data_IF_691273778354
#
_entry.id   IF_691273778354
#
_cell.length_a   1.000
_cell.length_b   1.000
_cell.length_c   1.000
_cell.angle_alpha   90.00
_cell.angle_beta   90.00
_cell.angle_gamma   90.00
#
_symmetry.space_group_name_H-M   'P 1'
#
loop_
_entity.id
_entity.type
_entity.pdbx_description
1 polymer ?
#
# COMPACT_ATOMS: atom_id res chain seq x y z
N UNK A 1 -32.05 -17.35 85.07
CA UNK A 1 -31.57 -16.50 83.87
C UNK A 1 -31.67 -17.17 82.57
N UNK A 2 -32.96 -16.80 82.34
CA UNK A 2 -33.55 -15.64 82.27
C UNK A 2 -33.04 -15.65 80.40
N UNK A 3 -34.37 -15.36 79.72
CA UNK A 3 -35.18 -14.46 79.16
C UNK A 3 -34.35 -13.72 77.64
N UNK A 4 -34.31 -14.17 76.59
CA UNK A 4 -35.50 -13.60 75.41
C UNK A 4 -35.00 -11.97 75.46
N UNK A 5 -34.56 -11.90 74.34
CA UNK A 5 -36.03 -11.93 72.63
C UNK A 5 -34.86 -11.60 71.73
N UNK A 6 -35.44 -12.09 70.40
CA UNK A 6 -36.60 -12.23 69.18
C UNK A 6 -36.96 -12.66 68.30
N UNK A 7 -37.47 -13.44 67.63
CA UNK A 7 -38.95 -12.43 66.39
C UNK A 7 -38.02 -11.76 65.40
N UNK A 8 -38.36 -12.20 64.31
CA UNK A 8 -39.67 -12.83 63.54
C UNK A 8 -39.52 -13.01 61.61
N UNK A 9 -40.52 -14.00 61.60
CA UNK A 9 -40.81 -13.65 60.11
C UNK A 9 -39.64 -13.75 59.06
N UNK A 10 -40.33 -14.56 57.47
CA UNK A 10 -41.38 -14.81 56.74
C UNK A 10 -40.63 -15.90 55.28
N UNK A 11 -40.78 -16.67 54.62
CA UNK A 11 -41.00 -17.01 53.15
C UNK A 11 -40.86 -16.23 52.37
N UNK A 12 -40.22 -16.32 51.19
CA UNK A 12 -40.21 -16.15 49.86
C UNK A 12 -39.19 -16.70 49.07
N UNK A 13 -40.04 -17.19 48.06
CA UNK A 13 -39.50 -18.32 47.27
C UNK A 13 -39.03 -17.00 45.80
N UNK A 14 -37.79 -17.54 44.89
CA UNK A 14 -37.58 -16.59 44.18
C UNK A 14 -36.79 -17.93 43.16
N UNK A 15 -37.27 -17.47 41.88
CA UNK A 15 -37.20 -17.64 40.54
C UNK A 15 -35.82 -18.42 40.58
N UNK A 16 -36.32 -19.75 39.69
CA UNK A 16 -36.00 -20.18 38.63
C UNK A 16 -36.70 -19.78 37.31
N UNK A 17 -35.88 -19.16 36.30
CA UNK A 17 -36.45 -18.75 34.97
C UNK A 17 -34.97 -18.41 33.98
N UNK A 18 -34.19 -19.20 33.15
CA UNK A 18 -33.08 -18.98 32.57
C UNK A 18 -33.22 -18.55 31.34
N UNK A 19 -33.54 -16.88 31.18
CA UNK A 19 -33.71 -16.42 29.53
C UNK A 19 -32.68 -16.08 29.28
N UNK A 20 -32.59 -16.87 28.21
CA UNK A 20 -31.47 -16.58 26.81
C UNK A 20 -30.39 -15.39 26.85
N UNK A 21 -29.41 -15.79 26.10
CA UNK A 21 -28.69 -15.70 25.71
C UNK A 21 -27.49 -16.14 24.61
N UNK A 22 -27.99 -15.93 23.70
CA UNK A 22 -27.21 -16.71 21.96
C UNK A 22 -26.06 -17.34 22.13
N UNK A 23 -25.07 -17.64 21.11
CA UNK A 23 -24.30 -18.77 21.51
C UNK A 23 -22.55 -18.42 20.92
N UNK A 24 -21.87 -18.87 22.07
CA UNK A 24 -20.29 -19.00 21.74
C UNK A 24 -19.62 -17.96 20.56
N UNK A 25 -19.59 -17.00 20.94
CA UNK A 25 -18.10 -16.02 20.26
C UNK A 25 -16.71 -16.44 20.19
N UNK A 26 -17.18 -17.56 19.51
CA UNK A 26 -15.43 -18.40 19.47
C UNK A 26 -14.05 -17.11 18.84
N UNK A 27 -13.65 -17.24 19.28
CA UNK A 27 -12.34 -15.73 19.52
C UNK A 27 -11.76 -16.46 18.14
N UNK A 28 -12.24 -16.34 16.75
CA UNK A 28 -11.16 -16.64 15.42
C UNK A 28 -10.57 -15.48 16.09
N UNK A 29 -9.21 -15.75 15.84
CA UNK A 29 -8.00 -14.86 15.95
C UNK A 29 -7.89 -14.01 14.74
N UNK A 30 -8.19 -14.17 13.86
CA UNK A 30 -7.78 -13.87 12.14
C UNK A 30 -9.14 -14.07 11.05
N UNK A 31 -10.12 -12.63 11.83
CA UNK A 31 -10.66 -12.45 10.89
C UNK A 31 -10.54 -11.03 10.59
N UNK A 32 -9.74 -10.87 9.41
CA UNK A 32 -9.54 -9.52 9.38
C UNK A 32 -10.37 -8.81 8.28
N UNK A 33 -11.37 -7.38 8.92
CA UNK A 33 -12.33 -7.12 8.84
C UNK A 33 -12.32 -5.82 7.89
N UNK A 34 -11.15 -6.28 6.81
CA UNK A 34 -11.22 -5.35 5.74
C UNK A 34 -11.95 -5.41 4.54
N UNK A 35 -12.96 -4.86 5.53
CA UNK A 35 -14.05 -4.50 4.14
C UNK A 35 -13.86 -3.55 2.74
N UNK A 36 -13.21 -2.54 2.59
CA UNK A 36 -12.81 -1.29 2.10
C UNK A 36 -11.19 -1.51 2.00
N UNK A 37 -10.79 -0.79 0.79
CA UNK A 37 -9.66 -0.16 0.53
C UNK A 37 -8.95 0.53 1.54
N UNK A 38 -9.50 1.45 2.16
CA UNK A 38 -9.27 2.59 3.60
C UNK A 38 -8.78 1.41 4.80
N UNK A 39 -10.00 0.16 5.11
CA UNK A 39 -9.75 -0.80 6.08
C UNK A 39 -8.30 -1.71 5.74
N UNK A 40 -7.91 -2.10 4.16
CA UNK A 40 -6.47 -2.55 4.23
C UNK A 40 -5.64 -1.73 4.27
N UNK A 41 -5.48 -0.44 3.92
CA UNK A 41 -4.66 0.32 3.78
C UNK A 41 -4.10 1.33 5.40
N UNK A 42 -5.35 1.01 5.88
CA UNK A 42 -5.30 1.26 7.74
C UNK A 42 -4.37 -0.09 8.44
N UNK A 43 -4.82 -1.11 8.25
CA UNK A 43 -4.51 -2.25 8.97
C UNK A 43 -3.03 -2.81 8.12
N UNK A 44 -2.57 -2.28 6.90
CA UNK A 44 -1.09 -2.71 6.65
C UNK A 44 -0.34 -1.79 6.73
N UNK A 45 -0.80 -0.66 7.56
CA UNK A 45 0.01 0.25 6.95
C UNK A 45 0.32 1.26 6.01
N UNK A 46 -0.11 0.88 4.63
CA UNK A 46 0.62 1.23 3.33
C UNK A 46 0.77 2.46 3.17
N UNK A 47 1.86 2.76 2.99
CA UNK A 47 2.03 4.56 2.90
C UNK A 47 1.86 5.05 1.42
N UNK A 48 0.71 5.44 0.99
CA UNK A 48 0.21 6.51 -0.40
C UNK A 48 1.18 7.33 -0.32
N UNK A 49 2.31 7.01 -1.73
CA UNK A 49 3.45 8.06 -1.88
C UNK A 49 2.73 8.99 -3.07
N UNK A 50 3.22 10.04 -3.44
CA UNK A 50 2.95 10.86 -4.06
C UNK A 50 3.51 10.21 -5.65
N UNK A 51 2.66 10.28 -6.57
CA UNK A 51 3.11 10.33 -8.09
C UNK A 51 4.13 10.95 -8.59
N UNK A 52 4.99 10.42 -9.25
CA UNK A 52 6.53 10.86 -9.46
C UNK A 52 5.93 11.74 -10.80
N UNK A 53 6.95 13.11 -10.84
CA UNK A 53 7.11 14.28 -12.06
C UNK A 53 7.51 13.68 -13.30
N UNK A 54 7.27 12.53 -14.07
CA UNK A 54 7.83 11.52 -14.97
C UNK A 54 8.71 12.87 -15.66
N UNK A 55 7.97 14.16 -15.76
CA UNK A 55 8.92 15.00 -16.75
C UNK A 55 10.07 15.87 -16.07
N UNK A 56 10.34 16.03 -14.91
CA UNK A 56 11.53 15.89 -13.99
C UNK A 56 12.37 14.86 -14.19
N UNK A 57 11.41 13.73 -13.43
CA UNK A 57 12.79 12.72 -13.70
C UNK A 57 12.87 12.53 -14.63
N UNK A 58 12.72 12.37 -16.18
CA UNK A 58 13.22 11.83 -17.31
C UNK A 58 14.11 13.13 -17.67
N UNK A 59 13.88 14.39 -17.26
CA UNK A 59 14.66 15.55 -17.51
C UNK A 59 16.09 15.51 -16.54
N UNK A 60 16.05 14.62 -15.59
CA UNK A 60 17.32 14.37 -14.14
C UNK A 60 18.40 13.68 -15.18
N UNK A 61 17.46 12.65 -15.19
CA UNK A 61 17.82 11.11 -15.90
C UNK A 61 19.11 11.74 -17.44
N UNK A 62 18.59 12.63 -18.35
CA UNK A 62 19.14 12.85 -19.48
C UNK A 62 20.20 13.67 -19.34
N UNK A 63 20.13 14.99 -17.84
CA UNK A 63 21.24 15.69 -17.95
C UNK A 63 22.66 14.95 -17.23
N UNK A 64 22.24 14.41 -16.17
CA UNK A 64 23.10 13.17 -15.87
C UNK A 64 24.00 12.42 -16.61
N UNK A 65 23.17 11.68 -17.68
CA UNK A 65 23.64 10.92 -18.75
C UNK A 65 24.28 11.99 -19.46
N UNK A 66 24.13 12.70 -20.28
CA UNK A 66 24.72 14.23 -20.71
C UNK A 66 26.08 14.88 -19.92
N UNK A 67 26.02 14.44 -18.74
CA UNK A 67 27.63 15.17 -18.20
C UNK A 67 28.14 13.69 -17.94
N UNK A 68 27.55 12.39 -17.68
CA UNK A 68 28.19 11.53 -17.64
C UNK A 68 29.66 11.13 -19.04
N UNK A 69 28.60 11.09 -20.20
CA UNK A 69 29.37 11.13 -21.15
C UNK A 69 29.94 12.52 -21.58
N UNK A 70 29.58 13.32 -21.25
CA UNK A 70 31.18 14.67 -21.34
C UNK A 70 32.32 14.69 -20.64
N UNK A 71 32.05 13.69 -19.26
CA UNK A 71 33.03 13.20 -18.68
C UNK A 71 34.13 12.34 -18.38
N UNK A 72 33.34 11.57 -19.30
CA UNK A 72 34.13 10.31 -19.81
C UNK A 72 33.91 9.69 -21.29
N UNK A 73 34.59 10.03 -22.27
CA UNK A 73 34.03 10.09 -23.44
C UNK A 73 34.70 8.87 -24.52
N UNK A 74 35.44 7.90 -23.77
CA UNK A 74 35.89 6.98 -23.48
C UNK A 74 35.17 5.57 -23.37
N UNK A 75 34.28 5.27 -22.72
CA UNK A 75 33.26 4.65 -21.80
C UNK A 75 32.18 4.49 -22.49
N UNK A 76 31.71 5.00 -23.71
CA UNK A 76 30.81 4.61 -24.83
C UNK A 76 31.51 4.21 -26.19
N UNK A 77 31.96 2.43 -25.50
CA UNK A 77 32.74 1.52 -26.58
C UNK A 77 32.04 0.94 -28.09
N UNK A 78 30.65 1.90 -28.29
CA UNK A 78 29.95 0.89 -29.57
C UNK A 78 29.04 2.91 -29.97
N UNK A 79 29.54 4.06 -29.28
CA UNK A 79 28.64 5.00 -30.19
C UNK A 79 27.44 5.46 -29.85
N UNK A 80 26.89 4.51 -29.04
CA UNK A 80 25.46 4.43 -28.53
C UNK A 80 25.12 5.18 -27.47
N UNK A 81 24.67 6.40 -27.29
CA UNK A 81 24.63 7.53 -26.37
C UNK A 81 23.64 7.74 -25.70
N UNK A 82 22.41 5.93 -26.26
CA UNK A 82 20.80 6.53 -25.18
C UNK A 82 21.04 6.24 -23.82
N UNK A 83 19.53 6.47 -22.93
CA UNK A 83 19.71 5.88 -21.98
C UNK A 83 18.26 4.71 -22.57
N UNK A 84 18.91 3.51 -21.67
CA UNK A 84 17.31 2.56 -22.02
C UNK A 84 16.40 2.78 -21.09
N UNK A 85 15.15 2.30 -21.28
CA UNK A 85 14.29 2.64 -20.57
C UNK A 85 13.44 1.53 -20.37
N UNK A 86 12.83 0.97 -19.62
CA UNK A 86 12.21 -0.27 -19.45
C UNK A 86 11.09 0.24 -18.67
N UNK A 87 10.09 -0.04 -18.74
CA UNK A 87 8.58 0.41 -18.21
C UNK A 87 7.10 -0.84 -18.24
N UNK A 88 7.44 -0.71 -16.92
CA UNK A 88 6.00 -1.60 -16.31
C UNK A 88 4.72 -0.85 -15.65
N UNK A 89 3.62 -1.76 -15.72
CA UNK A 89 2.33 -1.24 -14.66
C UNK A 89 1.35 -0.79 -16.11
N UNK A 90 0.67 0.66 -15.09
CA UNK A 90 -0.49 0.85 -15.39
C UNK A 90 -0.47 2.23 -16.67
N UNK A 91 -1.21 1.65 -17.80
CA UNK A 91 -1.24 2.82 -18.82
C UNK A 91 -0.78 4.13 -18.66
N UNK A 92 -1.10 4.95 -17.46
CA UNK A 92 -0.86 6.08 -16.96
C UNK A 92 0.29 6.47 -16.54
N UNK A 93 0.81 5.57 -16.34
CA UNK A 93 2.50 5.49 -15.73
C UNK A 93 3.30 5.61 -17.57
N UNK A 94 3.48 4.42 -18.21
CA UNK A 94 3.53 4.09 -19.57
C UNK A 94 3.43 5.68 -20.34
N UNK A 95 2.66 6.22 -20.48
CA UNK A 95 1.97 7.30 -21.07
C UNK A 95 2.73 8.41 -20.79
N UNK A 96 2.76 8.80 -19.34
CA UNK A 96 3.73 9.70 -18.90
C UNK A 96 5.11 9.60 -19.25
N UNK A 97 5.55 8.61 -18.99
CA UNK A 97 7.17 8.57 -19.40
C UNK A 97 7.31 8.86 -20.67
N UNK A 98 6.57 8.20 -21.30
CA UNK A 98 6.83 8.36 -23.16
C UNK A 98 6.41 9.69 -23.38
N UNK A 99 5.30 10.38 -22.77
CA UNK A 99 5.27 12.47 -23.40
C UNK A 99 6.44 12.98 -22.89
N UNK A 100 7.00 12.29 -21.36
CA UNK A 100 8.62 13.02 -20.87
C UNK A 100 9.73 13.31 -21.66
N UNK A 101 9.60 11.67 -22.38
CA UNK A 101 11.09 11.55 -23.53
C UNK A 101 10.45 11.84 -24.51
N UNK A 102 9.25 11.96 -25.24
CA UNK A 102 9.23 12.69 -26.29
C UNK A 102 9.20 14.27 -26.21
N UNK A 103 9.00 15.45 -25.16
CA UNK A 103 9.49 16.43 -25.20
C UNK A 103 10.93 16.76 -24.81
N UNK A 104 11.81 15.84 -24.44
CA UNK A 104 13.48 15.67 -24.43
C UNK A 104 13.71 15.36 -26.04
N UNK A 105 13.58 14.72 -26.35
CA UNK A 105 13.75 14.17 -27.60
C UNK A 105 13.95 12.91 -27.84
N UNK A 106 13.01 11.51 -28.35
CA UNK A 106 13.53 10.27 -28.17
C UNK A 106 14.31 9.55 -28.78
N UNK A 107 15.14 10.04 -29.48
CA UNK A 107 16.28 9.89 -29.91
C UNK A 107 17.77 9.50 -28.59
N UNK A 108 17.55 10.23 -27.83
CA UNK A 108 18.13 9.97 -26.44
C UNK A 108 17.47 9.08 -25.34
N UNK A 109 16.79 7.86 -25.97
CA UNK A 109 16.02 7.09 -25.00
C UNK A 109 16.03 6.08 -26.39
N UNK A 110 16.18 4.71 -25.38
CA UNK A 110 15.49 3.75 -26.27
C UNK A 110 14.44 2.81 -25.12
N UNK A 111 13.10 2.88 -25.71
CA UNK A 111 12.19 2.86 -24.70
C UNK A 111 11.45 1.20 -24.96
N UNK A 112 11.33 0.47 -23.91
CA UNK A 112 10.91 -0.86 -24.01
C UNK A 112 9.77 -0.96 -22.96
N UNK A 113 8.41 -1.25 -23.24
CA UNK A 113 7.60 -1.07 -22.71
C UNK A 113 7.68 -3.20 -22.16
N UNK A 114 7.51 -3.27 -20.80
CA UNK A 114 7.15 -4.42 -20.68
C UNK A 114 5.88 -4.79 -19.79
N UNK A 115 5.80 -6.34 -19.78
CA UNK A 115 4.56 -6.73 -18.84
C UNK A 115 5.01 -8.10 -18.53
N UNK A 116 4.95 -7.96 -17.02
CA UNK A 116 5.30 -9.54 -16.65
C UNK A 116 4.35 -10.57 -15.98
N UNK A 117 4.39 -11.22 -16.42
CA UNK A 117 3.33 -12.34 -15.78
C UNK A 117 4.18 -12.75 -14.70
N UNK A 118 3.24 -12.40 -13.25
CA UNK A 118 3.68 -12.88 -12.04
C UNK A 118 3.56 -14.45 -11.67
#
# INVERSE_FOLDING_TARGET
>A
MDTAEFQDETRAESTDTLGALLPSGGMNPHTSDVHTFRDLIAEYSVTIGTRPNMAEVMKKVFNCHKQFTATYPTTAPNGNLTVGVFISGPKALKKATEKAISNIGMRHFDVHEEEFDL
#
